data_IF_965124605810
#
_entry.id   IF_965124605810
#
_cell.length_a   1.000
_cell.length_b   1.000
_cell.length_c   1.000
_cell.angle_alpha   90.00
_cell.angle_beta   90.00
_cell.angle_gamma   90.00
#
_symmetry.space_group_name_H-M   'P 1'
#
loop_
_entity.id
_entity.type
_entity.pdbx_description
1 polymer ?
#
# COMPACT_ATOMS: atom_id res chain seq x y z
N UNK A 1 25.70 18.34 16.59
CA UNK A 1 24.67 17.68 17.11
C UNK A 1 23.36 18.31 16.01
N UNK A 2 23.36 17.80 15.34
CA UNK A 2 22.18 18.07 14.13
C UNK A 2 20.86 18.05 15.03
N UNK A 3 20.21 19.04 14.78
CA UNK A 3 18.64 19.43 15.41
C UNK A 3 17.44 18.50 14.21
N UNK A 4 17.65 17.35 14.96
CA UNK A 4 16.36 16.37 14.21
C UNK A 4 14.72 16.49 14.04
N UNK A 5 14.85 17.83 14.75
CA UNK A 5 13.18 18.11 14.91
C UNK A 5 12.91 19.12 13.87
N UNK A 6 14.04 19.83 13.35
CA UNK A 6 14.09 20.82 12.10
C UNK A 6 13.65 19.98 10.66
N UNK A 7 14.09 19.31 10.51
CA UNK A 7 13.93 18.26 9.07
C UNK A 7 12.75 17.57 9.78
N UNK A 8 12.00 17.23 10.48
CA UNK A 8 10.95 16.81 10.29
C UNK A 8 9.53 17.31 10.00
N UNK A 9 10.28 18.48 9.67
CA UNK A 9 9.16 19.77 10.23
C UNK A 9 8.71 20.13 8.88
N UNK A 10 9.28 20.06 7.45
CA UNK A 10 9.05 20.58 6.42
C UNK A 10 8.71 19.72 5.28
N UNK A 11 9.29 18.47 5.25
CA UNK A 11 8.16 17.11 4.73
C UNK A 11 7.60 16.26 5.37
N UNK A 12 6.41 16.47 6.16
CA UNK A 12 5.71 15.28 6.04
C UNK A 12 5.81 14.08 5.47
N UNK A 13 6.48 13.11 5.90
CA UNK A 13 6.65 11.88 5.68
C UNK A 13 5.64 11.19 5.87
N UNK A 14 4.94 11.37 4.43
CA UNK A 14 3.43 10.45 3.88
C UNK A 14 3.54 9.48 3.51
N UNK A 15 4.68 8.91 2.94
CA UNK A 15 4.49 7.25 2.18
C UNK A 15 5.59 6.33 2.98
N UNK A 16 6.09 5.29 3.05
CA UNK A 16 6.82 4.62 3.26
C UNK A 16 8.81 5.51 2.55
N UNK A 17 9.66 5.22 3.27
CA UNK A 17 11.09 5.40 2.79
C UNK A 17 11.71 4.02 2.70
N UNK A 18 12.56 4.02 1.81
CA UNK A 18 13.30 3.26 1.41
C UNK A 18 14.97 3.21 2.70
N UNK A 19 14.82 1.96 2.41
CA UNK A 19 16.41 1.60 3.49
C UNK A 19 17.34 2.49 3.19
N UNK A 20 17.67 2.64 1.49
CA UNK A 20 18.81 3.62 1.55
C UNK A 20 18.80 4.81 1.99
N UNK A 21 17.23 5.23 1.77
CA UNK A 21 16.81 7.00 2.01
C UNK A 21 17.20 7.03 3.66
N UNK A 22 16.75 6.24 4.47
CA UNK A 22 17.54 6.44 5.92
C UNK A 22 18.77 6.43 5.63
N UNK A 23 19.75 5.82 5.52
CA UNK A 23 20.90 6.12 5.45
C UNK A 23 21.45 7.59 4.86
N UNK A 24 21.28 7.86 3.65
CA UNK A 24 20.98 9.38 2.75
C UNK A 24 20.71 10.50 3.80
N UNK A 25 19.80 10.07 4.84
CA UNK A 25 19.03 11.39 4.67
C UNK A 25 19.56 11.20 6.61
N UNK A 26 20.22 10.66 7.02
CA UNK A 26 21.01 10.59 8.46
C UNK A 26 22.44 10.11 8.55
N UNK A 27 22.96 9.69 7.61
CA UNK A 27 24.37 9.72 8.00
C UNK A 27 24.46 8.19 8.55
N UNK A 28 25.60 7.94 9.24
CA UNK A 28 25.83 6.79 10.45
C UNK A 28 24.15 6.24 11.53
N UNK A 29 23.88 7.06 11.87
CA UNK A 29 22.45 6.96 12.62
C UNK A 29 21.62 6.23 11.69
N UNK A 30 21.69 6.67 10.18
CA UNK A 30 20.74 5.92 9.45
C UNK A 30 21.41 4.80 9.04
N UNK A 31 22.57 4.56 8.85
CA UNK A 31 23.13 3.01 8.65
C UNK A 31 23.23 2.43 9.72
N UNK A 32 23.08 2.60 10.84
CA UNK A 32 22.87 1.86 12.03
C UNK A 32 21.55 1.60 12.52
N UNK A 33 20.44 2.21 11.95
CA UNK A 33 19.08 1.72 11.56
C UNK A 33 18.68 0.67 10.84
N UNK A 34 19.63 1.04 9.65
CA UNK A 34 19.43 0.09 8.19
C UNK A 34 20.26 -0.98 8.67
N UNK A 35 21.17 -1.40 9.24
CA UNK A 35 21.81 -2.69 9.62
C UNK A 35 20.73 -3.51 11.05
N UNK A 36 19.86 -2.61 11.80
CA UNK A 36 19.35 -3.19 12.71
C UNK A 36 17.93 -4.01 12.35
N UNK A 37 17.62 -3.27 11.66
CA UNK A 37 16.30 -3.56 10.70
C UNK A 37 16.77 -5.00 9.88
N UNK A 38 17.78 -4.81 8.88
CA UNK A 38 18.28 -5.91 8.37
C UNK A 38 18.53 -7.45 9.11
N UNK A 39 19.27 -7.27 10.35
CA UNK A 39 19.59 -8.31 11.35
C UNK A 39 18.20 -8.38 12.27
N UNK A 40 17.02 -7.66 12.16
CA UNK A 40 15.20 -8.17 12.55
C UNK A 40 15.13 -8.85 11.91
N UNK A 41 14.98 -8.53 10.24
CA UNK A 41 14.69 -9.25 9.58
C UNK A 41 15.35 -10.63 9.39
N UNK A 42 16.73 -10.90 9.46
CA UNK A 42 17.56 -11.91 9.68
C UNK A 42 17.07 -13.06 10.72
N UNK A 43 17.05 -12.56 11.58
CA UNK A 43 15.97 -12.97 13.18
C UNK A 43 14.93 -13.70 12.75
N UNK A 44 13.72 -13.14 12.15
CA UNK A 44 12.95 -13.73 11.60
C UNK A 44 12.73 -14.88 10.43
N UNK A 45 13.33 -14.85 9.75
CA UNK A 45 13.95 -15.72 8.78
C UNK A 45 14.42 -16.62 9.03
N UNK A 46 15.24 -16.83 10.45
CA UNK A 46 16.21 -17.64 11.33
C UNK A 46 14.94 -18.54 12.09
N UNK A 47 13.54 -18.47 11.86
CA UNK A 47 12.92 -18.80 12.97
C UNK A 47 13.17 -18.52 14.39
N UNK A 48 13.76 -17.22 15.11
CA UNK A 48 13.99 -16.74 15.68
C UNK A 48 12.78 -16.01 17.01
N UNK A 49 12.12 -16.87 17.90
CA UNK A 49 11.44 -16.05 19.07
C UNK A 49 11.76 -14.34 19.34
N UNK A 50 10.78 -13.61 18.72
CA UNK A 50 10.76 -12.67 19.38
C UNK A 50 11.49 -11.13 18.01
N UNK A 51 11.18 -11.62 17.09
CA UNK A 51 11.17 -10.65 16.11
C UNK A 51 9.86 -9.68 15.55
N UNK A 52 9.91 -8.78 15.63
CA UNK A 52 8.71 -8.12 15.65
C UNK A 52 8.52 -7.20 14.31
N UNK A 53 9.36 -7.82 13.34
CA UNK A 53 9.41 -7.11 12.33
C UNK A 53 8.36 -7.90 11.33
N UNK A 54 7.48 -7.12 10.73
CA UNK A 54 6.14 -7.11 9.76
C UNK A 54 6.94 -7.09 8.37
N UNK A 55 6.69 -8.22 7.64
CA UNK A 55 6.88 -8.04 5.76
C UNK A 55 5.21 -8.18 4.99
N UNK A 56 5.43 -7.62 4.45
CA UNK A 56 4.32 -6.80 3.96
C UNK A 56 4.61 -7.14 1.93
N UNK A 57 3.78 -7.89 0.98
CA UNK A 57 4.16 -7.76 -0.28
C UNK A 57 3.81 -6.22 -0.60
N UNK A 58 4.53 -5.53 -1.29
CA UNK A 58 4.70 -4.36 -2.41
C UNK A 58 3.84 -4.62 -3.39
N UNK A 59 2.74 -4.33 -3.97
CA UNK A 59 2.32 -4.61 -4.85
C UNK A 59 2.13 -3.61 -5.99
N UNK A 60 2.55 -3.78 -7.40
CA UNK A 60 2.58 -2.99 -8.23
C UNK A 60 1.63 -2.00 -8.95
N UNK A 61 0.75 -1.81 -7.78
CA UNK A 61 -0.40 -0.72 -7.88
C UNK A 61 -0.53 0.87 -8.31
N UNK A 62 -1.09 1.50 -8.99
CA UNK A 62 -1.23 2.74 -9.80
C UNK A 62 -2.52 3.35 -9.82
N UNK A 63 -2.84 4.49 -9.59
CA UNK A 63 -2.04 5.69 -8.72
C UNK A 63 -2.00 4.79 -7.34
N UNK A 64 -1.63 5.77 -6.59
CA UNK A 64 -1.97 5.40 -4.91
C UNK A 64 -3.14 6.16 -4.69
N UNK A 65 -4.19 5.96 -3.61
CA UNK A 65 -5.62 6.26 -3.51
C UNK A 65 -5.28 6.35 -2.06
N UNK A 66 -5.77 7.71 -1.58
CA UNK A 66 -5.62 7.95 -0.60
C UNK A 66 -7.26 8.15 0.06
N UNK A 67 -7.73 7.41 1.00
CA UNK A 67 -9.47 7.37 1.69
C UNK A 67 -9.96 7.35 2.48
N UNK A 68 -11.03 7.87 2.71
CA UNK A 68 -11.56 7.62 4.29
C UNK A 68 -12.19 8.61 4.59
N UNK A 69 -12.22 8.98 6.17
CA UNK A 69 -13.23 10.03 6.62
C UNK A 69 -12.57 11.08 6.95
N UNK A 70 -12.91 12.21 6.51
CA UNK A 70 -11.90 13.50 7.04
C UNK A 70 -12.18 13.72 8.41
N UNK A 71 -11.24 13.90 9.41
CA UNK A 71 -11.36 13.94 10.74
C UNK A 71 -11.91 15.61 11.05
N UNK A 72 -11.87 16.49 10.36
CA UNK A 72 -12.51 17.63 10.22
C UNK A 72 -13.71 18.31 10.27
N UNK A 73 -14.26 17.20 9.29
CA UNK A 73 -16.11 17.35 9.06
C UNK A 73 -16.44 16.12 8.44
N UNK A 74 -16.08 14.97 8.95
CA UNK A 74 -16.94 13.69 9.42
C UNK A 74 -16.94 13.05 7.52
N UNK A 75 -17.01 13.70 6.53
CA UNK A 75 -17.37 13.42 5.39
C UNK A 75 -16.46 12.40 4.33
N UNK A 76 -17.01 11.47 4.09
CA UNK A 76 -15.60 10.48 3.04
C UNK A 76 -15.37 11.24 2.07
N UNK A 77 -13.80 10.85 1.63
CA UNK A 77 -13.01 11.12 0.60
C UNK A 77 -12.67 10.42 -0.37
N UNK A 78 -11.98 10.46 -1.51
CA UNK A 78 -11.26 10.25 -1.87
C UNK A 78 -10.14 10.97 -2.38
N UNK A 79 -8.74 10.78 -3.02
CA UNK A 79 -7.75 11.21 -3.75
C UNK A 79 -6.25 10.72 -3.90
N UNK A 80 -5.42 10.98 -4.78
CA UNK A 80 -4.34 11.22 -4.77
C UNK A 80 -3.20 11.39 -3.52
N UNK A 81 -1.81 11.29 -3.37
CA UNK A 81 -1.01 11.72 -2.72
C UNK A 81 -1.04 13.24 -2.97
N UNK A 82 -2.02 13.97 -3.79
CA UNK A 82 -2.27 15.54 -3.93
C UNK A 82 -3.31 15.81 -2.46
N UNK A 83 -3.55 15.32 -1.80
CA UNK A 83 -4.03 15.73 -0.43
C UNK A 83 -3.61 15.98 0.53
N UNK A 84 -2.24 15.57 0.71
CA UNK A 84 -1.02 16.36 1.49
C UNK A 84 -0.64 17.23 0.91
N UNK A 85 -0.85 18.03 -0.03
CA UNK A 85 0.07 19.04 -0.88
C UNK A 85 -0.31 20.42 0.06
N UNK A 86 0.30 21.55 0.08
CA UNK A 86 0.23 22.85 0.18
C UNK A 86 -1.37 23.85 -0.01
N UNK A 87 -1.74 22.82 -1.03
CA UNK A 87 -3.02 23.24 -1.37
C UNK A 87 -3.45 22.24 -1.71
N UNK A 88 -4.46 21.12 -0.83
CA UNK A 88 -4.72 20.02 -0.69
C UNK A 88 -6.04 19.37 -1.77
N UNK A 89 -5.89 18.43 -2.23
CA UNK A 89 -7.08 18.44 -3.61
C UNK A 89 -7.81 16.91 -3.15
N UNK A 90 -9.06 17.24 -1.90
CA UNK A 90 -9.35 16.41 -1.17
C UNK A 90 -11.01 16.26 -2.28
N UNK A 91 -11.57 15.19 -2.19
CA UNK A 91 -12.50 15.40 -3.17
C UNK A 91 -13.91 14.49 -2.46
N UNK A 92 -14.81 15.11 -1.97
CA UNK A 92 -16.32 14.53 -1.57
C UNK A 92 -16.91 14.41 -2.61
N UNK A 93 -16.67 14.57 -3.61
CA UNK A 93 -18.13 14.71 -4.61
C UNK A 93 -17.49 14.86 -6.40
N UNK A 94 -18.12 14.12 -7.51
CA UNK A 94 -17.69 14.11 -8.52
C UNK A 94 -17.47 15.38 -8.77
N UNK A 95 -18.14 16.53 -8.37
CA UNK A 95 -17.48 18.04 -8.80
C UNK A 95 -16.30 18.17 -8.26
N UNK A 96 -15.95 17.72 -7.08
CA UNK A 96 -14.36 18.27 -6.73
C UNK A 96 -13.29 17.15 -7.95
N UNK A 97 -13.64 16.13 -7.83
CA UNK A 97 -12.95 15.10 -8.83
C UNK A 97 -12.81 15.79 -9.86
N UNK A 98 -13.63 16.61 -10.78
CA UNK A 98 -13.49 16.96 -11.88
C UNK A 98 -12.96 18.35 -12.49
N UNK A 99 -12.80 19.37 -10.69
CA UNK A 99 -11.94 20.31 -11.05
C UNK A 99 -11.00 19.94 -10.43
N UNK A 100 -10.44 18.90 -9.71
CA UNK A 100 -9.12 18.96 -8.92
C UNK A 100 -7.98 17.94 -9.97
N UNK A 101 -8.80 17.30 -11.18
CA UNK A 101 -8.43 16.27 -11.10
C UNK A 101 -8.71 15.90 -12.89
N UNK A 102 -7.85 15.37 -14.25
CA UNK A 102 -8.38 15.35 -15.20
C UNK A 102 -7.94 13.51 -15.88
N UNK A 103 -8.25 13.36 -16.67
CA UNK A 103 -8.09 12.10 -17.60
C UNK A 103 -8.30 10.88 -17.21
N UNK A 104 -7.65 10.33 -17.39
CA UNK A 104 -7.32 8.69 -16.43
C UNK A 104 -7.58 8.60 -14.86
N UNK A 105 -7.14 9.67 -14.10
CA UNK A 105 -6.67 10.01 -13.13
C UNK A 105 -8.09 10.24 -12.20
N UNK A 106 -9.32 11.07 -12.95
CA UNK A 106 -10.21 11.71 -12.41
C UNK A 106 -11.54 10.27 -13.05
N UNK A 107 -11.32 9.56 -13.85
CA UNK A 107 -11.71 8.66 -14.17
C UNK A 107 -11.92 7.52 -12.91
N UNK A 108 -10.57 7.38 -12.82
CA UNK A 108 -10.02 6.16 -11.45
C UNK A 108 -10.36 6.73 -10.22
N UNK A 109 -10.26 7.76 -9.80
CA UNK A 109 -11.11 8.34 -8.46
C UNK A 109 -12.69 8.35 -8.24
N UNK A 110 -13.23 8.82 -9.56
CA UNK A 110 -14.41 8.66 -10.02
C UNK A 110 -15.09 6.82 -9.41
N UNK A 111 -14.64 6.14 -9.68
CA UNK A 111 -14.94 4.67 -9.49
C UNK A 111 -14.65 4.12 -7.82
N UNK A 112 -13.44 4.51 -7.34
CA UNK A 112 -13.08 4.75 -6.04
C UNK A 112 -14.05 5.39 -5.07
N UNK A 113 -15.04 6.55 -5.07
CA UNK A 113 -15.40 7.57 -4.58
C UNK A 113 -16.13 6.67 -4.32
N UNK A 114 -17.60 6.47 -5.70
CA UNK A 114 -18.29 5.26 -5.62
C UNK A 114 -18.81 3.99 -5.21
N UNK A 115 -17.41 3.35 -4.97
CA UNK A 115 -17.54 2.17 -4.24
C UNK A 115 -16.61 2.44 -2.90
N UNK A 116 -15.49 3.08 -2.67
CA UNK A 116 -14.81 2.84 -1.76
C UNK A 116 -15.84 3.07 -0.47
N UNK A 117 -16.15 4.18 -0.74
CA UNK A 117 -17.40 5.09 -0.24
C UNK A 117 -18.60 4.23 1.17
N UNK A 118 -18.67 2.61 0.30
CA UNK A 118 -19.96 2.17 0.91
C UNK A 118 -19.21 0.83 1.21
N UNK A 119 -17.90 0.62 2.29
CA UNK A 119 -16.88 0.08 2.49
C UNK A 119 -17.13 0.52 4.18
N UNK A 120 -17.52 1.18 4.31
CA UNK A 120 -17.39 1.68 6.19
C UNK A 120 -16.10 2.03 6.65
N UNK A 121 -14.87 2.53 5.87
CA UNK A 121 -13.92 2.82 6.15
C UNK A 121 -14.05 4.01 7.81
N UNK A 122 -13.41 3.72 8.48
CA UNK A 122 -13.25 4.89 9.34
C UNK A 122 -11.90 4.88 9.58
N UNK A 123 -11.46 6.43 9.62
CA UNK A 123 -9.81 6.69 9.44
C UNK A 123 -9.51 7.19 8.07
N UNK A 124 -8.59 7.14 8.12
CA UNK A 124 -7.67 7.07 6.95
C UNK A 124 -7.24 6.28 5.97
N UNK A 125 -7.04 5.82 4.81
CA UNK A 125 -6.41 4.50 4.96
C UNK A 125 -5.48 5.47 3.21
N UNK A 126 -4.23 4.27 3.38
CA UNK A 126 -3.81 4.49 1.72
C UNK A 126 -3.57 3.22 1.15
N UNK A 127 -3.64 3.21 -0.33
CA UNK A 127 -3.41 1.52 -0.88
C UNK A 127 -3.03 1.81 -2.19
N UNK A 128 -2.76 0.78 -3.06
CA UNK A 128 -2.53 0.80 -4.54
C UNK A 128 -3.56 0.21 -5.24
N UNK A 129 -3.92 0.84 -5.86
CA UNK A 129 -5.43 0.51 -7.07
C UNK A 129 -4.76 -0.56 -7.75
N UNK A 130 -5.35 -1.79 -7.91
CA UNK A 130 -4.99 -2.45 -8.93
C UNK A 130 -6.35 -2.39 -10.09
N UNK A 131 -6.79 -2.10 -10.15
CA UNK A 131 -7.90 -2.46 -11.32
C UNK A 131 -9.22 -1.18 -11.03
N UNK A 132 -9.85 -0.98 -12.31
CA UNK A 132 -10.97 -0.85 -12.04
C UNK A 132 -11.80 -1.38 -13.41
N UNK A 133 -12.44 -0.58 -14.35
CA UNK A 133 -13.33 -1.19 -15.27
C UNK A 133 -12.35 -1.90 -16.49
N UNK A 134 -11.19 -1.72 -16.19
CA UNK A 134 -10.10 -2.30 -17.23
C UNK A 134 -9.47 -3.24 -16.97
N UNK A 135 -10.36 -4.48 -16.42
CA UNK A 135 -9.84 -5.88 -16.44
C UNK A 135 -9.81 -6.70 -17.58
N UNK A 136 -9.19 -7.71 -18.12
CA UNK A 136 -8.97 -8.12 -19.53
C UNK A 136 -9.08 -9.97 -19.61
N UNK A 137 -9.42 -10.31 -20.21
CA UNK A 137 -9.30 -11.94 -20.41
C UNK A 137 -8.32 -11.78 -21.58
N UNK A 138 -7.73 -12.62 -20.77
CA UNK A 138 -6.29 -13.74 -22.22
C UNK A 138 -6.40 -15.29 -21.77
N UNK A 139 -5.44 -16.06 -22.70
CA UNK A 139 -5.58 -16.96 -22.82
C UNK A 139 -3.73 -17.54 -22.35
N UNK A 140 -3.36 -18.12 -21.20
CA UNK A 140 -1.84 -18.51 -21.10
C UNK A 140 -1.86 -19.80 -20.90
N UNK A 141 -1.17 -20.74 -21.55
CA UNK A 141 -1.19 -21.93 -21.77
C UNK A 141 -2.15 -22.46 -21.73
N UNK A 142 -3.05 -22.10 -22.53
CA UNK A 142 -4.85 -23.16 -23.18
C UNK A 142 -6.09 -22.52 -21.82
N UNK A 143 -5.04 -22.09 -20.50
CA UNK A 143 -6.16 -21.47 -19.66
C UNK A 143 -6.96 -20.01 -20.02
N UNK A 144 -7.70 -20.05 -19.21
CA UNK A 144 -8.61 -18.53 -19.64
C UNK A 144 -8.38 -17.89 -18.08
N UNK A 145 -7.32 -16.69 -18.35
CA UNK A 145 -7.18 -16.08 -17.31
C UNK A 145 -8.28 -14.37 -17.18
N UNK A 146 -8.22 -14.08 -16.21
CA UNK A 146 -8.74 -12.64 -16.14
C UNK A 146 -7.33 -11.52 -15.70
N UNK A 147 -6.85 -10.71 -16.32
CA UNK A 147 -5.46 -9.78 -16.00
C UNK A 147 -6.01 -8.60 -16.01
N UNK A 148 -4.94 -7.95 -15.29
CA UNK A 148 -4.79 -6.56 -15.08
C UNK A 148 -3.29 -6.10 -14.94
N UNK A 149 -3.24 -4.88 -15.32
CA UNK A 149 -1.95 -4.61 -15.47
C UNK A 149 -1.64 -2.92 -14.77
N UNK A 150 -1.70 -2.45 -13.76
CA UNK A 150 -2.03 -1.09 -12.99
C UNK A 150 -0.92 -0.45 -13.28
N UNK A 151 0.09 -0.73 -13.26
CA UNK A 151 1.77 -0.08 -13.85
C UNK A 151 2.65 -0.91 -14.78
N UNK A 152 3.45 -1.58 -14.27
CA UNK A 152 4.50 -2.38 -15.00
C UNK A 152 4.17 -3.52 -15.18
N UNK A 153 3.71 -4.24 -14.04
CA UNK A 153 3.39 -5.89 -13.66
C UNK A 153 2.30 -6.37 -14.29
N UNK A 154 1.99 -7.28 -15.04
CA UNK A 154 0.54 -7.81 -14.83
C UNK A 154 -0.28 -9.20 -14.27
N UNK A 155 -0.93 -9.08 -13.67
CA UNK A 155 -1.35 -9.63 -12.84
C UNK A 155 -2.71 -10.64 -13.60
N UNK A 156 -2.20 -12.27 -13.85
CA UNK A 156 -3.72 -12.89 -14.45
C UNK A 156 -3.41 -14.09 -12.99
N UNK A 157 -5.34 -14.24 -13.45
CA UNK A 157 -5.40 -15.34 -12.83
C UNK A 157 -6.51 -16.33 -12.80
N UNK A 158 -6.11 -17.47 -13.10
CA UNK A 158 -7.86 -18.58 -13.41
C UNK A 158 -8.82 -17.73 -13.48
N UNK A 159 -9.61 -17.90 -14.36
CA UNK A 159 -10.95 -17.16 -14.54
C UNK A 159 -11.92 -18.07 -13.77
N UNK A 160 -11.60 -19.38 -13.79
CA UNK A 160 -12.42 -20.87 -13.03
C UNK A 160 -12.24 -20.81 -11.48
N UNK A 161 -10.94 -20.15 -11.43
CA UNK A 161 -10.48 -20.06 -9.81
C UNK A 161 -11.45 -19.00 -8.98
N UNK A 162 -11.47 -19.71 -7.50
CA UNK A 162 -12.52 -18.61 -6.73
C UNK A 162 -12.07 -17.18 -6.68
N UNK A 163 -10.24 -17.19 -6.85
CA UNK A 163 -10.08 -15.54 -6.60
C UNK A 163 -10.44 -15.12 -8.19
N UNK A 164 -10.46 -16.16 -9.14
CA UNK A 164 -10.49 -15.41 -10.81
C UNK A 164 -12.29 -14.90 -10.35
N UNK A 165 -13.35 -15.50 -10.47
CA UNK A 165 -14.48 -15.17 -10.10
C UNK A 165 -14.42 -13.65 -9.08
N UNK A 166 -13.78 -13.94 -7.85
CA UNK A 166 -13.53 -12.49 -7.06
C UNK A 166 -13.20 -11.70 -7.98
N UNK A 167 -12.32 -11.58 -8.69
CA UNK A 167 -11.61 -10.53 -9.90
C UNK A 167 -13.07 -9.96 -10.67
N UNK A 168 -13.41 -11.13 -11.57
CA UNK A 168 -14.02 -10.76 -12.50
C UNK A 168 -15.46 -10.18 -12.48
N UNK A 169 -15.94 -10.09 -10.47
CA UNK A 169 -17.23 -9.29 -10.67
C UNK A 169 -16.70 -8.02 -9.77
N UNK A 170 -16.12 -7.71 -9.42
CA UNK A 170 -15.04 -6.44 -8.85
C UNK A 170 -15.24 -5.02 -9.90
N UNK A 171 -15.15 -4.49 -9.35
CA UNK A 171 -15.46 -3.10 -10.44
C UNK A 171 -14.21 -2.09 -9.74
N UNK A 172 -13.73 -2.69 -9.03
CA UNK A 172 -12.55 -1.79 -7.97
C UNK A 172 -11.66 -3.02 -7.77
N UNK A 173 -10.43 -2.85 -7.55
CA UNK A 173 -9.30 -3.97 -6.97
C UNK A 173 -8.30 -2.65 -6.59
N UNK A 174 -7.99 -2.90 -4.82
CA UNK A 174 -6.93 -2.00 -4.31
C UNK A 174 -6.42 -2.76 -3.13
N UNK A 175 -5.20 -2.60 -2.94
CA UNK A 175 -4.57 -3.21 -1.50
C UNK A 175 -4.17 -1.91 -0.70
N UNK A 176 -4.82 -2.20 0.31
CA UNK A 176 -4.73 -0.58 1.59
C UNK A 176 -3.22 -1.24 2.46
N UNK A 177 -1.96 -0.42 2.36
CA UNK A 177 -0.86 -0.84 3.48
C UNK A 177 -0.44 0.37 4.61
N UNK A 178 -1.14 1.05 4.00
CA UNK A 178 -1.25 2.64 5.33
C UNK A 178 -2.19 2.55 5.84
N UNK A 179 -1.97 3.04 7.17
CA UNK A 179 -3.03 3.94 7.75
C UNK A 179 -2.72 5.33 8.22
N UNK A 180 -4.06 6.09 8.34
CA UNK A 180 -3.54 7.60 9.00
C UNK A 180 -3.98 8.03 10.36
N UNK A 181 -3.95 8.59 11.34
CA UNK A 181 -4.45 8.63 12.52
C UNK A 181 -3.83 10.04 12.90
N UNK A 182 -5.06 11.36 13.14
CA UNK A 182 -4.43 12.44 13.34
C UNK A 182 -5.99 13.02 13.20
N UNK A 183 -6.05 14.32 14.18
CA UNK A 183 -7.70 15.44 14.50
C UNK A 183 -7.27 16.16 13.35
N UNK A 184 -6.82 16.58 12.77
CA UNK A 184 -6.76 17.11 11.28
C UNK A 184 -5.76 16.62 10.21
N UNK A 185 -6.30 16.99 8.91
CA UNK A 185 -5.90 16.51 7.56
C UNK A 185 -4.17 17.14 7.82
N UNK A 186 -3.86 17.99 8.26
CA UNK A 186 -2.87 18.10 8.72
C UNK A 186 -2.13 17.71 9.66
N UNK A 187 -2.55 17.27 10.91
CA UNK A 187 -1.63 16.62 11.53
C UNK A 187 -1.78 15.02 11.65
N UNK A 188 -1.88 14.57 10.23
CA UNK A 188 -1.82 12.66 10.15
C UNK A 188 -0.37 12.47 10.54
N UNK A 189 -0.38 10.79 11.06
CA UNK A 189 0.62 10.29 10.51
C UNK A 189 0.10 9.50 10.44
N UNK A 190 1.64 8.65 9.39
CA UNK A 190 1.09 7.50 9.02
C UNK A 190 1.70 6.30 9.83
N UNK A 191 1.22 4.81 9.73
CA UNK A 191 1.22 4.00 10.36
C UNK A 191 0.80 2.64 9.05
N UNK A 192 2.03 2.16 9.49
CA UNK A 192 2.55 1.13 8.50
C UNK A 192 1.75 -0.33 8.75
N UNK A 193 1.77 -1.44 7.33
CA UNK A 193 1.25 -2.62 8.01
C UNK A 193 -0.04 -2.78 7.00
N UNK A 194 0.02 -4.08 7.49
CA UNK A 194 -1.13 -5.18 6.54
C UNK A 194 -2.99 -4.56 7.69
N UNK A 195 -3.26 -3.62 6.86
CA UNK A 195 -4.52 -2.83 7.55
C UNK A 195 -5.58 -4.30 7.79
N UNK A 196 -5.80 -4.89 8.90
CA UNK A 196 -6.68 -5.91 8.89
C UNK A 196 -8.18 -5.67 9.17
N UNK A 197 -9.43 -6.19 8.91
CA UNK A 197 -10.28 -5.86 9.67
C UNK A 197 -11.23 -5.37 8.33
N UNK A 198 -10.98 -5.58 7.46
CA UNK A 198 -11.81 -4.62 5.70
C UNK A 198 -11.95 -5.94 5.84
N UNK A 199 -13.31 -5.68 4.76
CA UNK A 199 -14.22 -6.75 4.37
C UNK A 199 -14.48 -6.18 2.91
N UNK A 200 -13.79 -6.88 1.74
CA UNK A 200 -14.31 -6.49 0.63
C UNK A 200 -15.95 -6.42 0.44
N UNK A 201 -16.18 -5.99 -0.90
CA UNK A 201 -17.73 -6.16 -1.41
C UNK A 201 -18.19 -6.77 -2.62
N UNK A 202 -18.92 -6.88 -3.43
CA UNK A 202 -19.02 -8.02 -4.53
C UNK A 202 -18.64 -6.35 -5.49
N UNK A 203 -18.16 -5.33 -5.25
CA UNK A 203 -18.08 -4.10 -6.17
C UNK A 203 -16.61 -4.13 -6.03
N UNK A 204 -16.26 -4.46 -4.73
CA UNK A 204 -14.29 -3.80 -4.26
C UNK A 204 -13.90 -5.59 -4.22
N UNK A 205 -12.84 -5.48 -4.53
CA UNK A 205 -11.73 -6.72 -4.50
C UNK A 205 -10.79 -6.07 -3.84
N UNK A 206 -10.66 -6.55 -2.11
CA UNK A 206 -9.48 -6.40 -1.26
C UNK A 206 -8.73 -7.20 -1.30
N UNK A 207 -6.79 -6.55 -2.11
CA UNK A 207 -6.34 -8.09 -2.16
C UNK A 207 -5.35 -7.46 -0.65
N UNK A 208 -5.08 -8.64 -0.20
CA UNK A 208 -4.02 -8.64 0.93
C UNK A 208 -2.77 -8.00 0.75
N UNK A 209 -1.94 -7.17 1.53
CA UNK A 209 -0.61 -6.87 1.14
C UNK A 209 0.33 -8.00 2.30
N UNK A 210 -0.21 -8.65 3.30
CA UNK A 210 0.28 -9.53 4.32
C UNK A 210 1.27 -10.74 3.04
N UNK A 211 2.20 -11.36 3.85
CA UNK A 211 3.09 -12.14 3.09
C UNK A 211 2.70 -13.75 3.86
N UNK A 212 2.44 -14.56 2.95
CA UNK A 212 2.37 -15.91 3.16
C UNK A 212 3.05 -16.90 2.36
N UNK A 213 3.96 -17.44 2.88
CA UNK A 213 5.06 -18.59 2.51
C UNK A 213 3.69 -19.46 2.15
N UNK A 214 3.86 -19.94 0.81
CA UNK A 214 3.19 -21.34 0.29
C UNK A 214 4.08 -22.42 0.02
N UNK A 215 5.34 -21.71 -0.06
CA UNK A 215 6.35 -23.27 -0.03
C UNK A 215 6.69 -23.89 0.98
N UNK A 216 6.42 -23.63 2.07
CA UNK A 216 6.40 -24.54 3.51
C UNK A 216 7.78 -24.12 4.00
N UNK A 217 8.58 -23.17 3.27
CA UNK A 217 9.95 -23.39 3.86
C UNK A 217 10.21 -21.73 3.99
N UNK A 218 9.79 -20.46 4.86
CA UNK A 218 10.36 -18.72 4.91
C UNK A 218 11.25 -19.11 6.16
N UNK A 219 12.04 -20.01 6.27
CA UNK A 219 13.47 -20.01 6.74
C UNK A 219 14.98 -20.21 6.42
N UNK A 220 15.83 -19.42 6.79
CA UNK A 220 16.95 -19.51 6.03
C UNK A 220 18.10 -20.60 6.30
N UNK A 221 18.63 -21.59 4.99
CA UNK A 221 19.32 -22.96 6.16
C UNK A 221 20.77 -22.09 6.88
N UNK A 222 21.53 -22.85 7.20
CA UNK A 222 22.57 -22.75 7.84
C UNK A 222 23.45 -21.68 6.96
N UNK A 223 23.57 -21.94 6.13
CA UNK A 223 24.62 -21.31 4.69
C UNK A 223 23.90 -20.11 4.44
N UNK A 224 22.53 -20.01 3.94
CA UNK A 224 22.28 -18.39 3.54
C UNK A 224 22.21 -17.21 4.95
N UNK A 225 21.96 -18.04 6.32
CA UNK A 225 22.38 -17.18 7.08
C UNK A 225 23.86 -16.61 7.41
N UNK A 226 24.62 -17.49 7.26
CA UNK A 226 26.17 -17.14 6.86
C UNK A 226 26.58 -16.16 6.07
N UNK A 227 25.72 -16.32 4.57
CA UNK A 227 26.38 -15.45 4.26
C UNK A 227 25.49 -14.23 4.04
N UNK A 228 24.02 -13.86 4.73
CA UNK A 228 23.42 -12.84 5.05
C UNK A 228 24.65 -12.31 6.02
N UNK A 229 24.75 -13.06 7.39
CA UNK A 229 25.76 -12.29 8.49
C UNK A 229 26.93 -11.43 7.84
N UNK A 230 27.07 -12.08 6.75
CA UNK A 230 28.45 -11.70 6.28
C UNK A 230 28.13 -10.38 5.28
N UNK A 231 27.11 -9.97 4.67
CA UNK A 231 27.05 -8.58 4.19
C UNK A 231 26.43 -7.71 4.85
N UNK A 232 26.01 -7.57 5.91
CA UNK A 232 25.22 -6.99 7.28
C UNK A 232 26.08 -6.47 8.42
N UNK A 233 27.74 -7.16 8.38
CA UNK A 233 28.94 -6.39 8.42
C UNK A 233 29.87 -5.12 8.45
#
# INVERSE_FOLDING_TARGET
>A
MFNFKGFLTNDKNTHLEHLEDDIINRGAVGGDNAINFLKSVRNMLAASSGSSTNITVKWDGAPAIICGVNPENGKFFVGTKSVFNKTPKINYTQRDINRNHGGVVAKKLSVCLANLSRLNIKGILQGDLLFTNDLKSVSIDGEKMVSFTPNTITYAVPTNSALGRKISRARLGIVFHTYYTGKTMSSLGAGFGTVSGKTGSTAVYLASAGYTDTSGSSTFTSGELSRFDGLIR
#
